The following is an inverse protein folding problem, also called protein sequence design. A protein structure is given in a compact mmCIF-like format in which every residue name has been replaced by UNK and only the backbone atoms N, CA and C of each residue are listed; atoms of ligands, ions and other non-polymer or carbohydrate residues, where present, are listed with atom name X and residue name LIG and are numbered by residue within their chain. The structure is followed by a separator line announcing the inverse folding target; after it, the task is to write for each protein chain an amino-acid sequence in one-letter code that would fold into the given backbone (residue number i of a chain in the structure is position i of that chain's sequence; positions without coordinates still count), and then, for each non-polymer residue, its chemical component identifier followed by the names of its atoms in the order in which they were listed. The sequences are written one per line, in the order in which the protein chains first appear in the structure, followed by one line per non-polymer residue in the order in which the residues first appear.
data_IF_721228210032
#
_entry.id   IF_721228210032
#
_cell.length_a   1.000
_cell.length_b   1.000
_cell.length_c   1.000
_cell.angle_alpha   90.00
_cell.angle_beta   90.00
_cell.angle_gamma   90.00
#
_symmetry.space_group_name_H-M   'P 1'
#
loop_
_entity.id
_entity.type
_entity.pdbx_description
1 polymer ?
#
# COMPACT_ATOMS: atom_id res chain seq x y z
N UNK A 1 -46.59 7.59 -17.77
CA UNK A 1 -46.10 6.45 -19.00
C UNK A 1 -44.99 5.80 -17.63
N UNK A 2 -45.42 4.47 -17.23
CA UNK A 2 -44.69 3.49 -16.38
C UNK A 2 -43.18 3.33 -16.90
N UNK A 3 -42.26 3.43 -15.84
CA UNK A 3 -41.39 2.25 -16.07
C UNK A 3 -40.78 1.83 -14.41
N UNK A 4 -41.79 0.71 -13.94
CA UNK A 4 -41.58 0.69 -13.03
C UNK A 4 -41.05 -1.03 -13.34
N UNK A 5 -40.22 -1.85 -12.43
CA UNK A 5 -40.12 -3.80 -12.69
C UNK A 5 -38.43 -3.74 -12.57
N UNK A 6 -37.23 -3.70 -11.98
CA UNK A 6 -36.75 -4.46 -11.31
C UNK A 6 -36.12 -3.97 -9.95
N UNK A 7 -36.02 -2.73 -9.54
CA UNK A 7 -35.79 -2.44 -7.93
C UNK A 7 -36.47 -3.06 -7.05
N UNK A 8 -37.86 -3.16 -7.46
CA UNK A 8 -39.07 -2.99 -5.94
C UNK A 8 -38.82 -4.95 -6.16
N UNK A 9 -38.41 -5.44 -6.90
CA UNK A 9 -38.31 -6.98 -6.91
C UNK A 9 -36.83 -7.45 -6.37
N UNK A 10 -35.97 -6.84 -6.30
CA UNK A 10 -35.04 -6.96 -5.67
C UNK A 10 -34.79 -6.26 -3.81
N UNK A 11 -35.44 -5.36 -3.86
CA UNK A 11 -35.77 -4.83 -2.54
C UNK A 11 -37.27 -5.86 -1.80
N UNK A 12 -37.66 -6.35 -2.65
CA UNK A 12 -39.17 -7.37 -1.79
C UNK A 12 -38.35 -8.76 -1.41
N UNK A 13 -37.07 -9.29 -2.21
CA UNK A 13 -36.38 -10.17 -2.31
C UNK A 13 -35.72 -10.75 -0.88
N UNK A 14 -34.66 -9.24 -0.79
CA UNK A 14 -34.38 -9.49 0.26
C UNK A 14 -34.49 -8.27 1.56
N UNK A 15 -36.08 -8.35 0.83
CA UNK A 15 -36.69 -7.46 2.78
C UNK A 15 -36.20 -6.19 3.08
N UNK A 16 -35.73 -5.69 2.07
CA UNK A 16 -34.87 -4.42 2.25
C UNK A 16 -36.57 -3.09 2.31
N UNK A 17 -36.43 -2.23 3.25
CA UNK A 17 -37.23 -1.31 3.28
C UNK A 17 -36.94 -0.20 2.48
N UNK A 18 -37.40 0.92 1.90
CA UNK A 18 -37.40 1.60 1.16
C UNK A 18 -36.64 2.72 1.79
N UNK A 19 -36.69 2.78 3.46
CA UNK A 19 -36.09 3.97 3.89
C UNK A 19 -34.53 3.43 4.16
N UNK A 20 -33.70 2.20 3.93
CA UNK A 20 -32.63 1.97 4.08
C UNK A 20 -31.64 2.31 3.36
N UNK A 21 -31.55 3.13 2.51
CA UNK A 21 -31.03 3.47 1.05
C UNK A 21 -29.98 4.98 1.29
N UNK A 22 -30.83 5.92 2.11
CA UNK A 22 -30.36 7.27 2.38
C UNK A 22 -29.65 7.57 4.11
N UNK A 23 -29.64 6.55 4.87
CA UNK A 23 -28.88 6.42 6.33
C UNK A 23 -27.86 5.58 6.30
N UNK A 24 -27.00 5.27 5.47
CA UNK A 24 -25.27 4.76 5.43
C UNK A 24 -24.51 6.33 5.83
N UNK A 25 -25.47 7.54 5.73
CA UNK A 25 -24.70 8.87 6.06
C UNK A 25 -24.81 8.68 7.38
N UNK A 26 -24.03 9.15 8.49
CA UNK A 26 -23.97 9.39 9.71
C UNK A 26 -24.37 8.73 10.51
N UNK A 27 -23.13 7.46 11.30
CA UNK A 27 -23.42 6.16 12.45
C UNK A 27 -22.45 5.47 12.53
N UNK A 28 -21.67 5.17 12.82
CA UNK A 28 -20.55 4.45 13.18
C UNK A 28 -19.55 4.12 11.90
N UNK A 29 -18.83 5.27 12.12
CA UNK A 29 -17.13 5.18 12.32
C UNK A 29 -16.05 3.94 11.15
N UNK A 30 -17.11 3.57 10.13
CA UNK A 30 -16.45 2.51 9.41
C UNK A 30 -15.85 3.54 7.83
N UNK A 31 -15.33 4.12 7.65
CA UNK A 31 -15.20 4.69 6.28
C UNK A 31 -15.07 3.93 5.16
N UNK A 32 -15.94 4.48 4.25
CA UNK A 32 -16.32 3.58 3.12
C UNK A 32 -14.56 3.33 2.65
N UNK A 33 -14.36 2.59 2.08
CA UNK A 33 -13.17 1.66 1.75
C UNK A 33 -12.37 3.00 0.27
N UNK A 34 -11.53 4.19 0.83
CA UNK A 34 -11.14 4.84 -0.11
C UNK A 34 -10.20 3.84 -1.00
N UNK A 35 -10.27 4.55 -2.36
CA UNK A 35 -9.59 3.58 -3.33
C UNK A 35 -8.04 4.09 -3.46
N UNK A 36 -7.61 2.67 -3.01
CA UNK A 36 -5.83 2.76 -2.91
C UNK A 36 -5.32 3.71 -4.14
N UNK A 37 -4.60 4.67 -3.64
CA UNK A 37 -3.93 5.90 -4.88
C UNK A 37 -2.64 5.12 -5.10
N UNK A 38 -2.50 5.29 -6.07
CA UNK A 38 -0.87 4.69 -7.02
C UNK A 38 -0.10 6.31 -7.84
N UNK A 39 0.85 6.41 -6.89
CA UNK A 39 1.98 7.52 -7.02
C UNK A 39 2.82 6.23 -8.05
N UNK A 40 3.04 6.66 -9.56
CA UNK A 40 4.02 5.43 -10.23
C UNK A 40 5.20 6.76 -10.12
N UNK A 41 6.37 6.33 -9.77
CA UNK A 41 7.44 7.01 -10.16
C UNK A 41 8.76 5.72 -10.87
N UNK A 42 9.73 6.33 -11.57
CA UNK A 42 10.87 5.64 -12.40
C UNK A 42 12.43 5.66 -11.88
N UNK A 43 12.92 5.05 -11.75
CA UNK A 43 14.44 5.28 -11.67
C UNK A 43 15.37 4.35 -12.41
N UNK A 44 16.18 4.67 -13.03
CA UNK A 44 16.95 4.53 -14.06
C UNK A 44 18.65 4.25 -13.25
N UNK A 45 19.22 2.83 -12.27
CA UNK A 45 20.07 2.29 -11.50
C UNK A 45 21.07 2.63 -12.17
N UNK A 46 21.06 2.09 -13.69
CA UNK A 46 22.51 2.24 -14.01
C UNK A 46 23.04 3.67 -14.63
N UNK A 47 21.95 4.60 -15.25
CA UNK A 47 22.44 5.69 -15.76
C UNK A 47 21.57 6.93 -14.90
N UNK A 48 20.35 7.12 -13.78
CA UNK A 48 20.09 7.67 -13.59
C UNK A 48 20.45 8.46 -12.37
N UNK A 49 20.18 9.77 -12.16
CA UNK A 49 21.00 10.88 -11.13
C UNK A 49 20.17 10.56 -9.62
N UNK A 50 20.60 9.60 -8.45
CA UNK A 50 20.16 9.61 -7.70
C UNK A 50 19.66 10.88 -6.54
N UNK A 51 19.98 11.66 -6.51
CA UNK A 51 19.63 13.10 -5.86
C UNK A 51 18.09 13.37 -6.37
N UNK A 52 18.48 13.56 -7.73
CA UNK A 52 16.84 13.88 -8.69
C UNK A 52 15.76 12.64 -8.35
N UNK A 53 16.32 11.65 -8.38
CA UNK A 53 15.12 10.46 -7.98
C UNK A 53 14.92 10.66 -6.41
N UNK A 54 15.87 11.10 -5.42
CA UNK A 54 15.10 11.41 -3.77
C UNK A 54 14.11 12.50 -4.12
N UNK A 55 15.15 13.45 -4.98
CA UNK A 55 13.38 14.74 -4.63
C UNK A 55 12.18 14.15 -5.26
N UNK A 56 12.42 13.91 -6.36
CA UNK A 56 10.78 13.78 -6.91
C UNK A 56 10.59 12.52 -6.22
N UNK A 57 10.66 11.39 -4.79
CA UNK A 57 9.89 11.06 -4.35
C UNK A 57 9.69 11.73 -3.06
N UNK A 58 10.20 12.57 -2.64
CA UNK A 58 9.87 13.97 -1.73
C UNK A 58 8.44 14.59 -2.15
N UNK A 59 9.01 15.08 -3.46
CA UNK A 59 8.04 15.99 -3.78
C UNK A 59 6.79 15.20 -4.47
N UNK A 60 6.60 13.92 -4.64
CA UNK A 60 5.34 13.02 -4.41
C UNK A 60 4.61 13.17 -3.59
N UNK A 61 5.74 12.59 -1.76
CA UNK A 61 5.28 12.57 -1.08
C UNK A 61 4.29 14.30 -0.32
N UNK A 62 5.55 15.07 -0.79
CA UNK A 62 4.88 16.46 -0.29
C UNK A 62 3.51 16.62 -0.82
N UNK A 63 2.50 16.04 -1.93
CA UNK A 63 1.71 16.03 -2.99
C UNK A 63 0.70 15.59 -2.07
N UNK A 64 0.73 15.06 -0.50
CA UNK A 64 0.09 14.64 -0.12
C UNK A 64 -1.49 15.47 0.09
N UNK A 65 -3.06 14.85 -0.42
CA UNK A 65 -4.23 16.01 -0.26
C UNK A 65 -4.29 16.14 1.68
N UNK A 66 -3.59 15.57 2.73
CA UNK A 66 -4.25 15.90 3.57
C UNK A 66 -2.20 16.36 4.34
N UNK A 67 -1.52 17.64 4.06
CA UNK A 67 0.24 17.82 4.26
C UNK A 67 0.03 18.28 5.37
N UNK A 68 1.21 17.55 6.41
CA UNK A 68 1.61 18.08 7.50
C UNK A 68 2.70 18.27 7.63
N UNK A 69 3.62 19.74 8.83
CA UNK A 69 4.90 19.72 8.78
C UNK A 69 5.75 20.22 10.28
N UNK A 70 6.49 19.42 10.51
CA UNK A 70 6.74 20.14 11.69
C UNK A 70 8.84 20.80 11.93
N UNK A 71 8.79 21.83 12.11
CA UNK A 71 10.14 22.32 11.78
C UNK A 71 10.84 22.18 10.58
N UNK A 72 10.40 22.69 9.89
CA UNK A 72 10.29 22.53 8.06
C UNK A 72 10.56 20.99 7.86
N UNK A 73 10.40 19.90 8.44
CA UNK A 73 10.75 18.49 8.19
C UNK A 73 8.69 18.22 7.75
N UNK A 74 8.39 17.71 6.69
CA UNK A 74 7.10 16.89 6.25
C UNK A 74 7.05 15.55 7.29
N UNK A 75 6.05 15.77 7.78
CA UNK A 75 5.61 14.55 8.05
C UNK A 75 4.48 13.44 7.78
N UNK A 76 4.90 12.65 7.78
CA UNK A 76 4.14 11.22 7.20
C UNK A 76 2.86 11.54 7.71
N UNK A 77 1.70 10.38 6.64
CA UNK A 77 0.68 10.26 7.42
C UNK A 77 0.68 9.37 9.19
N UNK A 78 -0.40 9.77 9.53
CA UNK A 78 -1.04 8.74 10.53
C UNK A 78 -0.48 7.54 9.90
N UNK A 79 -0.06 6.49 10.69
CA UNK A 79 -0.32 4.92 10.68
C UNK A 79 -1.63 4.57 11.00
N UNK A 80 -2.97 4.12 10.25
CA UNK A 80 -3.63 3.11 10.89
C UNK A 80 -3.61 2.46 11.73
N UNK A 81 -3.76 2.28 13.05
CA UNK A 81 -3.52 2.15 14.53
C UNK A 81 -4.15 0.16 14.20
N UNK A 82 -4.88 -0.34 12.83
CA UNK A 82 -5.02 -1.57 13.20
C UNK A 82 -4.20 -2.32 12.28
N UNK A 83 -3.59 -3.30 12.23
CA UNK A 83 -2.72 -4.42 11.62
C UNK A 83 -4.12 -4.59 10.65
N UNK A 84 -3.78 -4.46 8.92
CA UNK A 84 -4.22 -5.27 8.02
C UNK A 84 -5.25 -3.75 7.28
N UNK A 85 -5.04 -2.54 7.82
CA UNK A 85 -5.89 -1.59 6.71
C UNK A 85 -4.41 -0.84 5.22
N UNK A 86 -5.14 -0.83 4.51
CA UNK A 86 -4.25 -0.38 3.19
C UNK A 86 -3.75 1.23 3.93
N UNK A 87 -3.02 1.55 3.23
CA UNK A 87 -2.69 2.50 3.30
C UNK A 87 -3.09 3.82 2.21
N UNK A 88 -3.32 5.19 2.89
CA UNK A 88 -3.72 5.70 1.44
C UNK A 88 -3.59 6.21 0.30
N UNK A 89 -2.64 5.78 0.04
CA UNK A 89 -1.53 5.62 -1.46
C UNK A 89 -0.27 4.53 -1.01
N UNK A 90 -0.20 4.78 -2.32
CA UNK A 90 1.19 3.18 -2.49
C UNK A 90 1.52 4.08 -3.53
N UNK A 91 3.56 4.40 -3.25
CA UNK A 91 4.43 4.72 -4.44
C UNK A 91 4.87 3.66 -5.13
N UNK A 92 4.45 3.06 -6.16
CA UNK A 92 5.52 2.10 -7.30
C UNK A 92 6.45 2.82 -7.78
N UNK A 93 7.58 2.09 -7.49
CA UNK A 93 8.98 2.78 -7.99
C UNK A 93 9.24 1.83 -8.68
N UNK A 94 9.42 1.82 -10.19
CA UNK A 94 9.97 0.93 -11.32
C UNK A 94 11.67 0.95 -11.73
N UNK A 95 12.28 0.58 -11.07
CA UNK A 95 13.65 0.28 -10.95
C UNK A 95 13.90 0.04 -12.21
N UNK A 96 15.14 0.37 -13.15
CA UNK A 96 15.60 -0.35 -14.76
C UNK A 96 17.12 -0.05 -14.67
N UNK A 97 18.08 -1.35 -15.22
CA UNK A 97 18.93 -1.25 -15.14
C UNK A 97 18.98 -2.27 -16.42
N UNK A 98 19.24 -1.36 -17.77
CA UNK A 98 19.57 -2.04 -18.69
C UNK A 98 17.93 -2.30 -19.26
N UNK A 99 18.19 -3.54 -19.81
CA UNK A 99 16.91 -4.44 -20.13
C UNK A 99 15.41 -4.89 -18.86
N UNK A 100 16.39 -4.81 -17.77
CA UNK A 100 15.80 -5.09 -16.65
C UNK A 100 15.00 -4.44 -15.81
N UNK A 101 13.82 -4.66 -15.58
CA UNK A 101 13.43 -3.75 -14.89
C UNK A 101 12.19 -4.22 -13.15
N UNK A 102 12.15 -3.94 -12.09
CA UNK A 102 11.10 -4.18 -11.07
C UNK A 102 10.68 -3.46 -10.35
N UNK A 103 8.96 -3.16 -10.32
CA UNK A 103 8.63 -2.57 -9.55
C UNK A 103 8.78 -2.81 -7.76
N UNK A 104 8.59 -1.45 -7.13
CA UNK A 104 8.81 -2.13 -5.82
C UNK A 104 7.47 -1.30 -5.43
N UNK A 105 6.81 -1.56 -4.58
CA UNK A 105 5.21 -0.96 -3.59
C UNK A 105 5.58 -0.64 -2.56
N UNK A 106 5.52 0.67 -2.27
CA UNK A 106 5.92 1.40 -1.03
C UNK A 106 4.74 2.13 -0.43
N UNK A 107 4.32 1.91 1.30
CA UNK A 107 3.87 2.68 1.30
C UNK A 107 3.97 4.10 1.72
N UNK A 108 2.81 4.75 1.72
CA UNK A 108 3.41 6.53 1.74
C UNK A 108 3.46 7.09 2.74
N UNK A 109 2.58 6.17 4.13
CA UNK A 109 2.08 6.51 5.38
C UNK A 109 4.00 6.27 6.58
N UNK A 110 4.68 5.28 5.85
CA UNK A 110 5.88 4.92 6.72
C UNK A 110 7.02 4.42 5.97
N UNK A 111 6.96 4.86 4.32
CA UNK A 111 7.77 4.79 3.40
C UNK A 111 8.61 2.89 3.75
N UNK A 112 7.57 1.76 4.03
CA UNK A 112 8.17 0.85 3.77
C UNK A 112 7.96 0.32 2.77
N UNK A 113 8.88 -0.94 1.90
CA UNK A 113 8.63 -1.74 1.09
C UNK A 113 7.83 -2.99 1.46
N UNK A 114 6.51 -2.68 0.91
CA UNK A 114 5.10 -3.60 1.37
C UNK A 114 5.34 -4.89 0.36
N UNK A 115 6.14 -4.67 -1.17
CA UNK A 115 6.30 -5.80 -2.35
C UNK A 115 6.61 -5.28 -3.44
N UNK A 116 7.00 -6.32 -4.42
CA UNK A 116 7.75 -6.00 -5.33
C UNK A 116 6.74 -6.62 -6.84
N UNK A 117 6.94 -6.43 -7.77
CA UNK A 117 6.63 -6.96 -9.18
C UNK A 117 8.02 -6.84 -10.31
N UNK A 118 8.57 -8.23 -10.03
CA UNK A 118 9.43 -8.42 -11.30
C UNK A 118 9.11 -8.04 -12.52
N UNK A 119 9.87 -8.66 -13.77
CA UNK A 119 9.47 -8.14 -15.02
C UNK A 119 8.20 -9.56 -15.32
N UNK A 120 8.07 -10.59 -15.17
CA UNK A 120 6.74 -11.35 -14.86
C UNK A 120 5.95 -11.08 -15.00
N UNK A 121 5.40 -10.20 -14.10
CA UNK A 121 4.13 -9.30 -14.09
C UNK A 121 3.46 -9.33 -12.54
N UNK A 122 3.74 -10.43 -11.98
CA UNK A 122 3.16 -10.83 -10.75
C UNK A 122 3.55 -10.39 -9.97
N UNK A 123 3.03 -9.82 -8.67
CA UNK A 123 2.97 -8.95 -7.48
C UNK A 123 2.98 -9.82 -6.36
N UNK A 124 4.45 -9.54 -5.62
CA UNK A 124 4.85 -10.22 -4.27
C UNK A 124 4.27 -9.17 -3.39
N UNK A 125 3.93 -9.78 -2.17
CA UNK A 125 4.28 -8.90 -0.94
C UNK A 125 4.81 -9.79 0.21
N UNK A 126 5.82 -9.27 1.14
CA UNK A 126 6.08 -9.41 1.78
C UNK A 126 5.97 -10.06 3.40
N UNK A 127 4.40 -9.65 3.44
CA UNK A 127 3.84 -9.38 4.53
C UNK A 127 3.69 -11.33 5.23
N UNK A 128 3.35 -11.59 6.22
CA UNK A 128 3.06 -12.65 6.39
C UNK A 128 1.82 -13.25 6.72
N UNK A 129 1.16 -14.40 5.92
CA UNK A 129 0.32 -14.78 6.15
C UNK A 129 -0.27 -15.04 8.06
N UNK A 130 -1.14 -14.11 8.30
CA UNK A 130 -1.72 -14.53 9.87
C UNK A 130 -2.90 -14.71 9.31
N UNK A 131 -2.87 -16.01 10.33
CA UNK A 131 -4.47 -17.00 10.52
C UNK A 131 -5.14 -16.18 11.37
N UNK A 132 -5.71 -15.29 11.27
CA UNK A 132 -6.97 -14.13 11.44
C UNK A 132 -7.75 -13.81 10.72
N UNK A 133 -9.03 -13.38 10.86
CA UNK A 133 -9.83 -12.68 9.73
C UNK A 133 -9.67 -11.37 9.81
N UNK A 134 -8.75 -10.91 9.76
CA UNK A 134 -8.29 -9.04 9.65
C UNK A 134 -7.55 -8.65 8.68
N UNK A 135 -6.64 -9.80 7.95
CA UNK A 135 -5.77 -9.28 7.00
C UNK A 135 -5.97 -9.32 6.06
N UNK A 136 -6.46 -8.26 5.23
CA UNK A 136 -6.44 -7.92 3.90
C UNK A 136 -4.96 -7.54 3.21
N UNK A 137 -4.73 -8.15 2.36
CA UNK A 137 -3.30 -7.81 0.88
C UNK A 137 -3.43 -6.56 0.78
N UNK A 138 -2.59 -5.85 0.86
CA UNK A 138 -2.29 -4.36 0.70
C UNK A 138 -2.45 -4.24 -0.92
N UNK A 139 -1.37 -5.06 -1.89
CA UNK A 139 -1.41 -4.99 -3.18
C UNK A 139 -2.51 -6.11 -3.39
N UNK A 140 -4.01 -5.70 -4.01
CA UNK A 140 -4.56 -6.87 -4.46
C UNK A 140 -4.29 -7.52 -5.39
N UNK A 141 -4.70 -8.96 -5.16
CA UNK A 141 -4.40 -9.99 -6.07
C UNK A 141 -2.69 -10.42 -5.64
N UNK A 142 -1.91 -10.32 -4.85
CA UNK A 142 -0.44 -10.60 -4.66
C UNK A 142 0.04 -11.96 -4.36
N UNK A 143 1.04 -12.14 -4.29
CA UNK A 143 1.16 -13.71 -3.65
C UNK A 143 2.02 -13.57 -2.66
N UNK A 144 1.65 -13.86 -1.48
CA UNK A 144 2.48 -13.31 -0.04
C UNK A 144 3.24 -14.59 0.04
N UNK A 145 4.61 -13.62 0.32
CA UNK A 145 6.17 -14.15 0.65
C UNK A 145 6.34 -15.09 2.01
N UNK A 146 4.83 -14.57 3.12
CA UNK A 146 5.42 -15.08 4.40
C UNK A 146 6.69 -14.70 4.72
N UNK A 147 7.35 -13.67 4.47
CA UNK A 147 8.88 -13.10 5.15
C UNK A 147 9.02 -12.76 6.99
N UNK A 148 7.92 -13.35 7.47
CA UNK A 148 7.49 -12.79 9.23
C UNK A 148 7.13 -11.46 9.52
N UNK A 149 7.56 -11.22 10.00
CA UNK A 149 7.02 -10.06 11.11
C UNK A 149 7.60 -8.36 10.08
N UNK A 150 7.80 -8.79 9.24
CA UNK A 150 8.60 -7.70 8.17
C UNK A 150 9.65 -6.42 9.00
N UNK A 151 9.94 -7.40 9.50
CA UNK A 151 11.32 -6.60 10.12
C UNK A 151 12.72 -6.70 9.19
N UNK A 152 14.04 -6.12 9.53
CA UNK A 152 14.74 -6.12 8.43
C UNK A 152 16.29 -7.27 8.73
N UNK A 153 15.63 -7.86 10.15
CA UNK A 153 16.23 -9.14 10.60
C UNK A 153 15.66 -10.12 9.78
N UNK A 154 13.97 -10.04 9.35
CA UNK A 154 14.13 -11.15 8.62
C UNK A 154 13.57 -11.47 7.23
N UNK A 155 14.46 -10.44 6.82
CA UNK A 155 14.99 -10.09 5.49
C UNK A 155 16.58 -10.28 5.68
N UNK A 156 16.94 -9.73 6.50
CA UNK A 156 18.97 -10.27 6.59
C UNK A 156 19.03 -11.14 6.52
N UNK A 157 18.43 -11.69 7.56
CA UNK A 157 18.95 -13.01 8.49
C UNK A 157 19.55 -12.55 9.72
N UNK A 158 19.91 -14.04 10.74
CA UNK A 158 20.72 -13.19 11.87
C UNK A 158 20.14 -13.24 13.33
N UNK A 159 20.65 -13.64 14.56
CA UNK A 159 20.09 -13.70 15.95
C UNK A 159 20.60 -12.51 16.56
N UNK A 160 21.63 -11.74 16.18
CA UNK A 160 22.04 -10.81 16.85
C UNK A 160 22.24 -9.54 15.50
N UNK A 161 22.75 -8.04 16.15
CA UNK A 161 22.91 -6.91 15.40
C UNK A 161 23.83 -7.17 14.75
N UNK A 162 24.87 -7.63 15.33
CA UNK A 162 26.36 -7.94 14.26
C UNK A 162 26.04 -9.29 13.36
N UNK A 163 25.68 -9.58 12.92
CA UNK A 163 25.20 -10.79 12.18
C UNK A 163 24.06 -9.82 11.24
N UNK A 164 22.89 -9.37 11.50
CA UNK A 164 22.61 -8.55 10.60
C UNK A 164 23.13 -6.95 9.97
N UNK A 165 24.09 -6.59 10.72
CA UNK A 165 25.03 -5.53 10.31
C UNK A 165 26.14 -6.12 9.23
N UNK A 166 26.36 -7.41 9.00
CA UNK A 166 27.27 -7.92 8.27
C UNK A 166 26.59 -8.25 7.03
N UNK A 167 25.13 -8.96 7.41
CA UNK A 167 24.22 -8.54 6.01
C UNK A 167 24.42 -7.83 4.88
N UNK A 168 23.99 -6.52 6.19
CA UNK A 168 23.85 -5.59 4.83
C UNK A 168 24.78 -5.44 3.91
N UNK A 169 26.30 -5.44 4.13
CA UNK A 169 27.34 -5.61 3.55
C UNK A 169 27.68 -6.36 2.11
N UNK A 170 27.05 -7.63 2.26
CA UNK A 170 26.70 -8.55 1.04
C UNK A 170 25.85 -8.26 -0.24
N UNK A 171 24.71 -7.07 0.73
CA UNK A 171 23.24 -6.99 -0.09
C UNK A 171 23.97 -5.59 -0.95
#
# INVERSE_FOLDING_TARGET
MYLHTGWDKFAHAHNLKVGCLLTFLYGDGVALPQPLVVMLLSYNVGSGTYSKFVDNVRTALATHPSPDSTQGHLVLMKQPFRLGHPPGRLLQVELSVGNTSATLAIRDDNLYVVGFRPPSGSWYELCKASKGPHQQQIIPGSTLLDCGAVTYRDLVGGTTREEVNRGRSRI
#
